data_IF_974765489421
#
_entry.id   IF_974765489421
#
_cell.length_a   1.000
_cell.length_b   1.000
_cell.length_c   1.000
_cell.angle_alpha   90.00
_cell.angle_beta   90.00
_cell.angle_gamma   90.00
#
_symmetry.space_group_name_H-M   'P 1'
#
loop_
_entity.id
_entity.type
_entity.pdbx_description
1 polymer ?
#
# COMPACT_ATOMS: atom_id res chain seq x y z
N UNK A 1 -33.07 8.55 -106.34
CA UNK A 1 -32.62 9.63 -105.94
C UNK A 1 -33.22 10.28 -104.87
N UNK A 2 -32.27 10.56 -103.32
CA UNK A 2 -32.35 11.46 -102.93
C UNK A 2 -30.62 11.94 -102.22
N UNK A 3 -30.71 12.94 -102.01
CA UNK A 3 -29.14 13.86 -101.66
C UNK A 3 -28.83 13.55 -100.34
N UNK A 4 -27.37 13.00 -100.40
CA UNK A 4 -26.60 13.73 -98.76
C UNK A 4 -26.97 15.07 -98.38
N UNK A 5 -27.38 15.28 -96.75
CA UNK A 5 -27.20 16.61 -96.26
C UNK A 5 -25.75 15.91 -94.95
N UNK A 6 -24.97 16.84 -94.93
CA UNK A 6 -23.61 16.49 -93.96
C UNK A 6 -24.62 17.79 -92.68
N UNK A 7 -24.31 16.99 -91.58
CA UNK A 7 -24.86 17.94 -90.48
C UNK A 7 -23.50 17.29 -89.33
N UNK A 8 -22.61 18.08 -88.40
CA UNK A 8 -22.12 18.16 -87.54
C UNK A 8 -21.27 17.17 -86.78
N UNK A 9 -19.72 17.27 -86.82
CA UNK A 9 -19.05 17.21 -85.60
C UNK A 9 -20.07 17.42 -84.18
N UNK A 10 -20.51 16.32 -83.51
CA UNK A 10 -20.52 16.96 -82.08
C UNK A 10 -19.38 15.71 -80.91
N UNK A 11 -18.14 16.12 -80.74
CA UNK A 11 -17.78 15.44 -79.22
C UNK A 11 -18.71 14.95 -78.35
N UNK A 12 -19.27 14.25 -77.85
CA UNK A 12 -20.02 13.74 -76.36
C UNK A 12 -18.86 13.60 -75.71
N UNK A 13 -17.98 14.66 -74.81
CA UNK A 13 -17.73 15.21 -73.78
C UNK A 13 -18.77 14.42 -73.16
N UNK A 14 -18.61 12.81 -72.35
CA UNK A 14 -19.10 12.67 -71.17
C UNK A 14 -18.99 13.33 -69.83
N UNK A 15 -19.61 14.24 -69.44
CA UNK A 15 -19.30 14.99 -68.21
C UNK A 15 -19.05 13.64 -67.38
N UNK A 16 -18.11 13.75 -66.45
CA UNK A 16 -17.30 13.12 -65.73
C UNK A 16 -18.10 13.66 -64.60
N UNK A 17 -18.66 12.78 -63.79
CA UNK A 17 -19.61 12.87 -62.66
C UNK A 17 -18.52 13.60 -61.42
N UNK A 18 -18.62 14.48 -60.65
CA UNK A 18 -17.53 15.36 -60.07
C UNK A 18 -17.39 13.86 -58.68
N UNK A 19 -16.05 13.77 -58.60
CA UNK A 19 -15.30 12.50 -58.27
C UNK A 19 -16.17 12.98 -56.32
N UNK A 20 -17.05 12.67 -55.85
CA UNK A 20 -17.37 13.18 -54.28
C UNK A 20 -16.27 11.96 -53.32
N UNK A 21 -14.67 13.17 -53.41
CA UNK A 21 -13.93 12.66 -52.41
C UNK A 21 -14.56 12.62 -51.05
N UNK A 22 -13.65 11.90 -49.74
CA UNK A 22 -14.29 11.90 -48.57
C UNK A 22 -14.78 13.70 -48.30
N UNK A 23 -15.81 13.91 -47.63
CA UNK A 23 -16.10 15.47 -47.82
C UNK A 23 -14.78 15.85 -46.13
N UNK A 24 -14.12 16.23 -46.45
CA UNK A 24 -13.33 17.54 -45.06
C UNK A 24 -14.25 18.14 -44.42
N UNK A 25 -14.53 17.47 -43.25
CA UNK A 25 -15.20 18.30 -42.57
C UNK A 25 -14.66 19.77 -41.97
N UNK A 26 -15.10 20.65 -42.61
CA UNK A 26 -14.67 22.30 -42.83
C UNK A 26 -16.02 22.57 -41.71
N UNK A 27 -15.42 22.36 -40.15
CA UNK A 27 -16.51 23.22 -39.44
C UNK A 27 -15.39 24.54 -39.54
N UNK A 28 -16.52 25.22 -39.71
CA UNK A 28 -16.67 26.77 -40.15
C UNK A 28 -15.61 27.42 -39.37
N UNK A 29 -15.26 26.71 -37.95
CA UNK A 29 -14.67 27.26 -36.81
C UNK A 29 -13.55 26.88 -37.01
N UNK A 30 -12.43 28.14 -37.06
CA UNK A 30 -10.86 27.65 -37.05
C UNK A 30 -10.59 27.40 -35.82
N UNK A 31 -10.14 26.58 -35.36
CA UNK A 31 -9.94 25.79 -34.20
C UNK A 31 -8.57 26.57 -33.47
N UNK A 32 -8.90 27.16 -32.58
CA UNK A 32 -7.26 28.15 -31.51
C UNK A 32 -6.30 27.49 -31.11
N UNK A 33 -5.25 28.04 -32.23
CA UNK A 33 -4.01 28.12 -31.86
C UNK A 33 -3.52 28.03 -30.49
N UNK A 34 -4.09 28.09 -29.35
CA UNK A 34 -3.91 28.43 -27.65
C UNK A 34 -3.58 27.57 -27.55
N UNK A 35 -2.20 27.60 -26.49
CA UNK A 35 -1.31 26.87 -25.98
C UNK A 35 -1.91 25.24 -25.29
N UNK A 36 -3.41 25.46 -24.64
CA UNK A 36 -4.20 24.73 -24.13
C UNK A 36 -5.51 24.24 -25.11
N UNK A 37 -5.49 24.53 -26.29
CA UNK A 37 -6.05 23.59 -27.60
C UNK A 37 -5.31 22.19 -27.53
N UNK A 38 -5.85 20.90 -27.13
CA UNK A 38 -5.27 19.32 -27.70
C UNK A 38 -5.35 19.31 -28.94
N UNK A 39 -6.29 19.87 -29.86
CA UNK A 39 -6.86 19.49 -31.46
C UNK A 39 -5.83 20.78 -31.87
N UNK A 40 -4.98 21.76 -31.62
CA UNK A 40 -4.33 22.65 -32.68
C UNK A 40 -3.22 21.71 -33.68
N UNK A 41 -3.31 23.04 -34.76
CA UNK A 41 -2.82 22.21 -35.67
C UNK A 41 -0.94 21.57 -35.17
N UNK A 42 -0.54 20.84 -35.09
CA UNK A 42 1.29 20.72 -35.00
C UNK A 42 2.22 20.18 -36.19
N UNK A 43 3.18 21.54 -36.37
CA UNK A 43 3.61 20.46 -37.26
C UNK A 43 5.42 19.86 -36.69
N UNK A 44 5.58 19.11 -37.68
CA UNK A 44 6.45 18.07 -37.71
C UNK A 44 7.79 18.64 -36.68
N UNK A 45 8.12 20.11 -37.44
CA UNK A 45 9.27 20.82 -36.56
C UNK A 45 9.23 22.02 -35.58
N UNK A 46 7.80 21.44 -35.11
CA UNK A 46 7.67 22.63 -33.69
C UNK A 46 7.40 21.37 -32.53
N UNK A 47 9.06 21.29 -32.39
CA UNK A 47 9.30 20.44 -30.90
C UNK A 47 8.93 21.01 -29.52
N UNK A 48 8.95 22.47 -29.42
CA UNK A 48 8.65 22.65 -28.26
C UNK A 48 7.34 22.87 -27.63
N UNK A 49 6.31 22.91 -28.70
CA UNK A 49 5.11 22.46 -28.22
C UNK A 49 4.41 21.28 -27.81
N UNK A 50 3.75 21.52 -26.43
CA UNK A 50 3.14 20.30 -25.62
C UNK A 50 2.71 19.64 -26.47
N UNK A 51 2.42 18.06 -26.12
CA UNK A 51 1.74 17.20 -26.61
C UNK A 51 -0.25 17.23 -26.21
N UNK A 52 -0.58 16.50 -27.50
CA UNK A 52 -2.07 16.48 -26.97
C UNK A 52 -2.39 15.89 -25.60
N UNK A 53 -1.47 14.98 -25.02
CA UNK A 53 -1.50 14.05 -23.84
C UNK A 53 -1.32 15.29 -22.44
N UNK A 54 0.04 16.11 -22.82
CA UNK A 54 -0.03 17.11 -22.32
C UNK A 54 -1.04 17.90 -21.92
N UNK A 55 -1.39 18.51 -22.37
CA UNK A 55 -2.55 19.52 -22.79
C UNK A 55 -3.80 19.37 -21.77
N UNK A 56 -4.41 18.23 -22.33
CA UNK A 56 -5.27 16.82 -21.41
C UNK A 56 -4.96 17.03 -19.72
N UNK A 57 -3.44 16.49 -19.66
CA UNK A 57 -3.49 16.23 -18.15
C UNK A 57 -3.33 17.54 -17.68
N UNK A 58 -2.81 18.59 -17.93
CA UNK A 58 -3.13 19.49 -17.54
C UNK A 58 -4.21 20.23 -17.46
N UNK A 59 -5.53 20.17 -18.28
CA UNK A 59 -6.55 20.58 -18.33
C UNK A 59 -7.47 20.16 -16.87
N UNK A 60 -7.12 18.57 -16.75
CA UNK A 60 -7.50 18.15 -15.57
C UNK A 60 -7.36 19.21 -14.09
N UNK A 61 -6.35 20.04 -13.95
CA UNK A 61 -5.95 20.77 -12.80
C UNK A 61 -6.53 21.99 -12.90
N UNK A 62 -7.38 22.65 -14.00
CA UNK A 62 -7.95 23.37 -14.66
C UNK A 62 -9.56 23.50 -14.77
N UNK A 63 -9.79 22.63 -15.00
CA UNK A 63 -11.44 22.09 -15.65
C UNK A 63 -12.68 21.07 -14.72
N UNK A 64 -12.68 21.38 -13.82
CA UNK A 64 -13.05 20.51 -12.77
C UNK A 64 -14.35 21.16 -12.05
N UNK A 65 -14.79 22.16 -12.69
CA UNK A 65 -16.18 23.02 -12.83
C UNK A 65 -17.14 22.86 -13.53
N UNK A 66 -18.12 22.46 -13.19
CA UNK A 66 -19.17 22.65 -14.31
C UNK A 66 -19.61 23.56 -14.87
N UNK A 67 -19.73 23.71 -16.36
CA UNK A 67 -20.63 24.67 -17.22
C UNK A 67 -21.50 25.17 -16.97
N UNK A 68 -21.70 26.59 -17.11
CA UNK A 68 -23.24 27.08 -16.80
C UNK A 68 -23.31 27.75 -17.63
N UNK A 69 -24.83 27.91 -18.12
CA UNK A 69 -25.34 28.91 -18.79
C UNK A 69 -25.40 30.47 -18.13
N UNK A 70 -25.61 31.41 -18.51
CA UNK A 70 -25.64 32.87 -18.01
C UNK A 70 -26.98 32.81 -16.74
N UNK A 71 -27.96 32.11 -17.15
CA UNK A 71 -28.79 32.10 -15.96
C UNK A 71 -28.35 31.59 -14.87
N UNK A 72 -27.48 30.86 -14.61
CA UNK A 72 -26.50 29.75 -13.82
C UNK A 72 -27.30 28.43 -13.87
N UNK A 73 -27.66 27.78 -14.68
CA UNK A 73 -28.14 26.29 -15.28
C UNK A 73 -27.00 25.83 -15.79
N UNK A 74 -26.99 24.71 -14.89
CA UNK A 74 -25.39 23.54 -15.28
C UNK A 74 -25.81 22.86 -17.18
N UNK A 75 -25.27 23.66 -17.77
CA UNK A 75 -25.06 23.10 -18.61
C UNK A 75 -24.28 21.53 -19.53
N UNK A 76 -23.03 21.57 -18.84
CA UNK A 76 -22.04 20.29 -18.16
C UNK A 76 -21.57 20.41 -17.01
N UNK A 77 -22.42 19.06 -16.03
CA UNK A 77 -21.62 18.72 -14.97
C UNK A 77 -20.60 18.68 -14.86
N UNK A 78 -19.42 18.73 -13.33
CA UNK A 78 -18.23 18.38 -13.61
C UNK A 78 -17.81 17.51 -13.76
N UNK A 79 -16.56 16.71 -13.84
CA UNK A 79 -16.01 15.29 -14.30
C UNK A 79 -16.27 14.66 -12.94
N UNK A 80 -16.85 13.32 -13.12
CA UNK A 80 -16.99 12.47 -12.04
C UNK A 80 -18.47 12.93 -10.97
N UNK A 81 -19.13 14.05 -11.77
CA UNK A 81 -20.59 14.54 -11.27
C UNK A 81 -21.56 14.37 -12.15
N UNK A 82 -21.89 13.47 -13.12
CA UNK A 82 -22.99 13.41 -13.95
C UNK A 82 -23.65 12.47 -13.48
N UNK A 83 -24.96 13.27 -13.71
CA UNK A 83 -26.32 12.72 -12.88
C UNK A 83 -26.89 11.64 -14.12
N UNK A 84 -27.26 10.03 -14.09
CA UNK A 84 -27.62 9.26 -14.49
C UNK A 84 -29.11 10.08 -14.72
N UNK A 85 -29.27 9.58 -16.14
CA UNK A 85 -31.06 9.75 -16.96
C UNK A 85 -32.21 9.28 -16.02
N UNK A 86 -33.39 9.79 -15.36
CA UNK A 86 -34.51 8.90 -15.23
C UNK A 86 -35.09 7.43 -16.00
N UNK A 87 -34.49 6.58 -15.10
CA UNK A 87 -35.04 4.86 -16.18
C UNK A 87 -33.93 4.20 -16.29
N UNK A 88 -32.27 5.27 -16.18
CA UNK A 88 -31.20 3.91 -15.89
C UNK A 88 -31.09 3.03 -15.15
N UNK A 89 -31.37 1.50 -15.61
CA UNK A 89 -31.28 0.46 -14.91
C UNK A 89 -29.93 -0.29 -14.91
N UNK A 90 -29.85 -0.47 -13.82
CA UNK A 90 -28.21 -1.76 -13.72
C UNK A 90 -28.60 -2.63 -13.60
N UNK A 91 -28.68 -3.54 -14.82
CA UNK A 91 -28.91 -5.09 -14.50
C UNK A 91 -27.50 -6.01 -14.72
N UNK A 92 -27.52 -7.20 -14.30
CA UNK A 92 -26.50 -8.03 -14.13
C UNK A 92 -26.92 -8.83 -14.85
N UNK A 93 -26.43 -9.45 -16.53
CA UNK A 93 -26.90 -10.21 -17.59
C UNK A 93 -26.95 -11.29 -16.94
N UNK A 94 -27.65 -12.70 -16.57
CA UNK A 94 -27.26 -14.26 -15.96
C UNK A 94 -26.35 -14.93 -17.08
N UNK A 95 -25.52 -15.18 -16.50
CA UNK A 95 -24.42 -16.22 -17.76
C UNK A 95 -24.10 -17.49 -16.82
N UNK A 96 -23.72 -18.33 -17.68
CA UNK A 96 -23.34 -19.64 -16.67
C UNK A 96 -21.88 -19.32 -16.39
N UNK A 97 -20.92 -18.45 -16.73
CA UNK A 97 -19.51 -18.43 -16.52
C UNK A 97 -19.32 -17.58 -15.14
N UNK A 98 -20.52 -17.48 -14.72
CA UNK A 98 -20.44 -16.96 -13.06
C UNK A 98 -20.25 -18.02 -12.38
N UNK A 99 -20.78 -18.90 -12.40
CA UNK A 99 -20.61 -20.53 -11.39
C UNK A 99 -20.01 -21.40 -11.86
N UNK A 100 -18.61 -20.92 -12.71
CA UNK A 100 -17.66 -21.44 -12.94
C UNK A 100 -16.56 -21.16 -12.16
N UNK A 101 -15.59 -22.37 -11.94
CA UNK A 101 -14.07 -22.10 -11.06
C UNK A 101 -13.20 -21.12 -11.81
N UNK A 102 -13.58 -19.65 -10.84
CA UNK A 102 -12.19 -18.78 -12.41
C UNK A 102 -10.75 -19.10 -11.58
N UNK A 103 -10.36 -19.76 -10.34
CA UNK A 103 -9.40 -19.69 -9.75
C UNK A 103 -8.87 -21.42 -9.69
N UNK A 104 -8.00 -22.07 -10.28
CA UNK A 104 -7.87 -23.86 -9.93
C UNK A 104 -5.87 -23.65 -9.82
N UNK A 105 -5.98 -24.43 -8.66
CA UNK A 105 -4.11 -25.16 -8.94
C UNK A 105 -4.25 -25.93 -8.37
N UNK A 106 -3.01 -27.29 -8.93
CA UNK A 106 -3.32 -28.41 -8.75
C UNK A 106 -2.15 -28.66 -7.09
N UNK A 107 -2.38 -29.05 -6.69
CA UNK A 107 -1.81 -29.60 -5.11
C UNK A 107 -0.05 -30.06 -5.51
N UNK A 108 -0.06 -30.57 -6.24
CA UNK A 108 1.77 -30.62 -6.54
C UNK A 108 2.62 -28.87 -6.73
N UNK A 109 1.42 -28.05 -7.49
CA UNK A 109 2.05 -26.79 -7.78
C UNK A 109 2.19 -26.12 -6.73
N UNK A 110 1.02 -26.18 -5.45
CA UNK A 110 0.56 -26.04 -4.45
C UNK A 110 1.61 -26.24 -3.29
N UNK A 111 1.96 -27.06 -3.18
CA UNK A 111 3.33 -27.70 -2.55
C UNK A 111 4.57 -26.85 -2.68
N UNK A 112 4.87 -27.18 -4.21
CA UNK A 112 6.40 -26.58 -4.91
C UNK A 112 6.29 -24.81 -4.17
N UNK A 113 4.83 -24.17 -4.79
CA UNK A 113 4.81 -22.77 -4.26
C UNK A 113 5.11 -22.36 -2.79
N UNK A 114 5.02 -23.27 -2.16
CA UNK A 114 4.67 -23.09 -0.53
C UNK A 114 6.04 -23.17 -0.01
N UNK A 115 6.94 -23.89 -0.73
CA UNK A 115 8.29 -24.65 -0.40
C UNK A 115 9.50 -23.48 -1.02
N UNK A 116 9.05 -22.82 -2.54
CA UNK A 116 9.69 -22.47 -2.47
C UNK A 116 9.25 -20.73 -2.28
N UNK A 117 8.20 -20.15 -2.05
CA UNK A 117 7.79 -18.69 -1.48
C UNK A 117 8.39 -18.61 0.02
N UNK A 118 7.99 -19.75 0.86
CA UNK A 118 8.99 -20.23 2.37
C UNK A 118 10.62 -19.73 2.00
N UNK A 119 11.07 -20.02 1.09
CA UNK A 119 12.65 -19.84 0.77
C UNK A 119 12.76 -17.98 0.48
N UNK A 120 12.15 -17.36 -0.19
CA UNK A 120 11.72 -16.21 -0.39
C UNK A 120 11.90 -15.42 0.58
N UNK A 121 10.47 -15.67 1.25
CA UNK A 121 10.09 -14.51 2.37
C UNK A 121 11.18 -14.70 3.72
N UNK A 122 11.74 -15.84 3.68
CA UNK A 122 12.82 -15.53 4.59
C UNK A 122 14.50 -15.25 4.59
N UNK A 123 14.64 -14.96 3.42
CA UNK A 123 15.84 -13.79 3.08
C UNK A 123 15.09 -12.55 3.10
N UNK A 124 15.71 -11.26 3.65
CA UNK A 124 15.44 -9.61 3.91
C UNK A 124 15.76 -9.35 2.77
N UNK A 125 16.85 -9.94 2.00
CA UNK A 125 17.25 -9.16 0.14
C UNK A 125 16.58 -9.28 -0.91
N UNK A 126 15.66 -10.71 -0.54
CA UNK A 126 14.96 -11.42 -2.27
C UNK A 126 13.28 -10.56 -1.60
N UNK A 127 12.75 -9.89 -2.45
CA UNK A 127 11.54 -9.20 -2.66
C UNK A 127 10.47 -10.24 -4.22
N UNK A 128 9.29 -10.23 -3.63
CA UNK A 128 8.20 -10.58 -3.61
C UNK A 128 7.47 -9.65 -4.53
N UNK A 129 8.15 -9.38 -6.39
CA UNK A 129 7.21 -8.17 -6.56
C UNK A 129 5.72 -8.21 -7.08
N UNK A 130 4.62 -9.42 -7.35
CA UNK A 130 3.60 -9.43 -7.39
C UNK A 130 2.55 -10.23 -6.89
N UNK A 131 2.84 -10.04 -5.19
CA UNK A 131 1.97 -10.66 -4.73
C UNK A 131 0.14 -10.68 -4.78
N UNK A 132 -0.29 -9.82 -5.27
CA UNK A 132 -2.33 -9.79 -5.26
C UNK A 132 -2.49 -10.94 -6.50
N UNK A 133 -1.25 -10.99 -7.10
CA UNK A 133 -1.69 -12.35 -8.46
C UNK A 133 -1.83 -13.66 -7.85
N UNK A 134 -0.42 -13.98 -7.01
CA UNK A 134 -0.11 -15.01 -6.30
C UNK A 134 -1.22 -15.65 -4.96
N UNK A 135 -1.28 -17.02 -4.99
CA UNK A 135 -2.35 -17.05 -3.76
C UNK A 135 -1.98 -17.12 -2.19
N UNK A 136 -1.57 -15.88 -1.55
CA UNK A 136 -0.68 -16.23 -0.49
C UNK A 136 -1.51 -16.66 0.93
N UNK A 137 -2.84 -16.33 0.66
CA UNK A 137 -3.45 -16.79 1.83
C UNK A 137 -3.45 -18.24 2.00
N UNK A 138 -3.34 -18.98 1.12
CA UNK A 138 -3.11 -20.52 0.89
C UNK A 138 -1.47 -21.02 1.72
N UNK A 139 -0.79 -20.01 2.14
CA UNK A 139 0.60 -20.09 3.03
C UNK A 139 0.46 -19.96 4.75
N UNK A 140 -0.82 -19.03 4.88
CA UNK A 140 -0.78 -18.57 6.29
C UNK A 140 -2.21 -19.43 6.83
N UNK A 141 -2.63 -20.69 6.36
CA UNK A 141 -3.47 -21.40 7.27
C UNK A 141 -2.50 -22.21 7.97
N UNK A 142 -2.69 -21.16 9.13
CA UNK A 142 -2.04 -22.24 10.71
C UNK A 142 -3.27 -22.89 10.91
N UNK A 143 -3.16 -23.82 11.79
CA UNK A 143 -4.33 -24.68 12.25
C UNK A 143 -5.10 -23.77 12.92
N UNK A 144 -6.57 -23.41 12.57
CA UNK A 144 -7.45 -22.22 13.54
C UNK A 144 -7.98 -22.74 15.00
N UNK A 145 -7.76 -23.99 15.36
CA UNK A 145 -7.53 -24.49 16.49
C UNK A 145 -6.68 -25.19 17.02
N UNK A 146 -5.88 -24.60 17.77
CA UNK A 146 -5.02 -24.79 18.63
C UNK A 146 -5.20 -25.47 20.16
N UNK A 147 -6.25 -24.76 20.45
CA UNK A 147 -7.02 -25.24 21.40
C UNK A 147 -8.47 -25.59 20.91
N UNK A 148 -9.27 -26.53 22.16
CA UNK A 148 -10.56 -26.59 22.39
C UNK A 148 -11.67 -25.54 23.02
N UNK A 149 -12.46 -25.27 22.30
CA UNK A 149 -13.48 -23.67 22.60
C UNK A 149 -14.05 -24.36 23.81
N UNK A 150 -13.59 -24.14 25.04
CA UNK A 150 -14.01 -24.91 26.43
C UNK A 150 -15.79 -24.08 26.33
N UNK A 151 -16.14 -22.63 26.22
CA UNK A 151 -17.63 -22.41 26.00
C UNK A 151 -18.22 -22.85 24.94
N UNK A 152 -17.93 -24.25 24.16
CA UNK A 152 -18.99 -24.80 23.12
C UNK A 152 -19.29 -25.86 23.85
N UNK A 153 -18.11 -26.41 24.79
CA UNK A 153 -19.02 -27.82 25.74
C UNK A 153 -19.65 -27.19 27.14
N UNK A 154 -19.00 -26.08 28.22
CA UNK A 154 -18.94 -25.90 29.27
C UNK A 154 -19.52 -24.01 29.28
N UNK A 155 -21.05 -23.55 28.50
CA UNK A 155 -21.50 -22.44 28.85
C UNK A 155 -20.83 -21.89 30.13
N UNK A 156 -21.22 -20.26 30.04
CA UNK A 156 -20.96 -19.32 31.38
C UNK A 156 -22.50 -19.49 32.15
N UNK A 157 -23.60 -19.86 31.55
CA UNK A 157 -24.59 -19.72 32.62
C UNK A 157 -24.78 -21.02 33.25
N UNK A 158 -24.56 -22.37 32.37
CA UNK A 158 -24.20 -23.38 33.06
C UNK A 158 -23.35 -23.71 34.16
N UNK A 159 -22.11 -23.32 33.76
CA UNK A 159 -20.71 -23.57 34.81
C UNK A 159 -21.11 -22.61 36.21
N UNK A 160 -21.90 -21.02 36.20
CA UNK A 160 -21.43 -20.18 37.33
C UNK A 160 -23.43 -19.72 37.22
N UNK A 161 -23.44 -19.54 38.34
CA UNK A 161 -24.89 -19.08 39.32
C UNK A 161 -25.73 -19.44 39.02
N UNK A 162 -26.97 -19.11 39.38
CA UNK A 162 -28.25 -19.53 39.62
C UNK A 162 -28.82 -20.71 38.98
N UNK A 163 -28.18 -20.61 37.15
CA UNK A 163 -28.65 -22.01 36.87
C UNK A 163 -27.00 -23.06 36.60
N UNK A 164 -26.30 -22.91 37.60
CA UNK A 164 -25.40 -23.87 36.99
C UNK A 164 -25.99 -24.98 37.38
N UNK A 165 -25.54 -26.27 36.28
CA UNK A 165 -25.64 -27.57 36.75
C UNK A 165 -24.07 -28.43 36.48
N UNK A 166 -22.71 -27.50 36.90
CA UNK A 166 -22.07 -28.23 36.72
C UNK A 166 -21.62 -28.53 38.73
N UNK A 167 -21.39 -29.99 38.98
CA UNK A 167 -21.68 -30.03 40.51
C UNK A 167 -20.43 -30.72 40.58
N UNK A 168 -19.03 -31.31 39.74
CA UNK A 168 -17.86 -31.45 40.22
C UNK A 168 -17.07 -30.66 39.21
N UNK A 169 -16.19 -30.27 40.26
CA UNK A 169 -14.68 -29.80 38.66
C UNK A 169 -13.95 -30.85 38.07
N UNK A 170 -13.43 -30.39 36.88
CA UNK A 170 -12.75 -31.18 36.16
C UNK A 170 -11.44 -30.84 36.69
N UNK A 171 -11.00 -32.21 37.47
CA UNK A 171 -9.12 -32.28 38.06
C UNK A 171 -8.57 -32.85 36.83
N UNK A 172 -6.93 -31.88 36.68
CA UNK A 172 -6.27 -32.70 36.30
C UNK A 172 -5.60 -34.12 37.02
N UNK A 173 -5.71 -34.10 38.03
CA UNK A 173 -4.82 -34.60 38.82
C UNK A 173 -5.81 -35.83 39.37
N UNK A 174 -4.96 -37.25 39.39
CA UNK A 174 -5.77 -38.57 39.79
C UNK A 174 -5.89 -38.67 41.00
N UNK A 175 -4.95 -38.48 41.80
CA UNK A 175 -4.68 -38.58 43.47
C UNK A 175 -4.46 -37.63 44.34
N UNK A 176 -4.79 -37.54 45.50
CA UNK A 176 -4.15 -36.69 46.75
C UNK A 176 -2.98 -36.08 46.79
N UNK A 177 -2.13 -37.23 46.43
CA UNK A 177 -0.71 -36.55 46.80
C UNK A 177 -0.18 -36.08 45.35
N UNK A 178 -0.78 -36.23 44.48
CA UNK A 178 -0.54 -35.21 42.89
C UNK A 178 -0.95 -33.98 43.10
N UNK A 179 -1.98 -33.64 44.05
CA UNK A 179 -2.71 -32.73 43.94
C UNK A 179 -2.01 -31.65 45.42
N UNK A 180 -1.21 -32.39 46.08
CA UNK A 180 -0.74 -31.91 47.47
C UNK A 180 0.73 -31.36 46.51
N UNK A 181 1.74 -32.42 46.08
CA UNK A 181 2.69 -32.24 45.12
C UNK A 181 2.77 -31.08 44.16
N UNK A 182 1.40 -30.33 43.81
CA UNK A 182 1.43 -29.75 42.60
C UNK A 182 0.68 -28.10 43.34
N UNK A 183 0.36 -28.35 44.40
CA UNK A 183 -0.08 -27.00 45.47
C UNK A 183 1.14 -26.49 46.06
N UNK A 184 2.45 -27.64 46.28
CA UNK A 184 3.64 -27.38 46.69
C UNK A 184 4.54 -26.49 45.79
N UNK A 185 4.78 -27.09 44.30
CA UNK A 185 5.12 -26.48 43.59
C UNK A 185 4.87 -25.07 43.41
N UNK A 186 3.34 -24.85 43.08
CA UNK A 186 3.29 -23.68 43.10
C UNK A 186 2.72 -22.59 43.79
N UNK A 187 3.01 -23.02 45.25
CA UNK A 187 3.73 -22.01 46.37
C UNK A 187 5.25 -21.83 46.57
N UNK A 188 6.14 -22.78 46.09
CA UNK A 188 7.71 -22.93 45.85
C UNK A 188 7.59 -21.69 44.53
N UNK A 189 7.14 -21.87 43.19
CA UNK A 189 6.83 -20.95 42.00
C UNK A 189 6.54 -19.79 42.39
N UNK A 190 5.63 -19.37 43.54
CA UNK A 190 4.50 -18.00 43.75
C UNK A 190 5.58 -16.86 44.17
N UNK A 191 5.84 -16.13 43.34
CA UNK A 191 6.38 -14.65 43.55
C UNK A 191 5.65 -13.73 43.40
N UNK A 192 5.63 -13.03 45.26
CA UNK A 192 4.97 -11.80 45.58
C UNK A 192 4.65 -10.37 44.57
N UNK A 193 6.43 -10.48 44.09
CA UNK A 193 6.59 -9.46 42.94
C UNK A 193 5.82 -9.76 42.03
N UNK A 194 5.75 -10.41 41.24
CA UNK A 194 5.32 -10.94 40.07
C UNK A 194 3.47 -10.84 40.32
N UNK A 195 2.82 -11.37 41.19
CA UNK A 195 1.50 -10.69 41.79
C UNK A 195 1.19 -9.47 41.70
N UNK A 196 0.36 -9.27 40.30
CA UNK A 196 -0.24 -7.82 39.99
C UNK A 196 -1.69 -7.56 40.89
N UNK A 197 -2.30 -8.68 41.46
CA UNK A 197 -3.38 -8.37 42.08
C UNK A 197 -3.40 -8.48 43.72
N UNK A 198 -2.01 -8.35 44.34
CA UNK A 198 -1.56 -8.45 45.51
C UNK A 198 -2.02 -7.15 45.95
N UNK A 199 -3.06 -6.89 46.53
CA UNK A 199 -3.38 -5.45 46.91
C UNK A 199 -2.22 -4.97 48.43
N UNK A 200 -1.39 -4.13 48.21
CA UNK A 200 -0.53 -3.97 49.40
C UNK A 200 -1.01 -2.85 50.16
N UNK A 201 -1.39 -2.71 51.28
CA UNK A 201 -2.26 -1.54 51.91
C UNK A 201 -1.75 -0.01 51.53
N UNK A 202 -0.21 -0.20 51.61
CA UNK A 202 0.91 0.87 51.84
C UNK A 202 0.88 1.97 50.41
N UNK A 203 0.60 1.40 48.92
CA UNK A 203 0.92 1.66 48.07
C UNK A 203 0.16 3.07 47.40
N UNK A 204 -0.55 3.44 48.46
CA UNK A 204 -1.17 5.11 48.49
C UNK A 204 -0.45 6.12 49.18
N UNK A 205 0.32 6.06 50.11
CA UNK A 205 0.45 7.26 50.83
C UNK A 205 1.62 7.94 49.97
N UNK A 206 2.15 8.06 48.65
CA UNK A 206 3.05 8.83 47.96
C UNK A 206 1.86 8.95 46.29
N UNK A 207 1.42 10.13 46.27
CA UNK A 207 1.15 10.61 44.88
C UNK A 207 2.45 10.58 44.28
N UNK A 208 2.23 10.03 42.67
CA UNK A 208 3.42 10.23 41.67
C UNK A 208 2.50 11.11 41.06
N UNK A 209 3.54 12.49 40.60
CA UNK A 209 3.34 13.52 39.78
C UNK A 209 2.76 13.17 38.28
N UNK A 210 1.92 13.87 37.73
CA UNK A 210 1.75 13.63 36.47
C UNK A 210 2.23 13.48 35.98
N UNK A 211 2.91 12.51 34.87
CA UNK A 211 4.34 13.17 33.68
C UNK A 211 4.01 14.02 33.15
N UNK A 212 4.72 14.91 32.36
CA UNK A 212 4.91 16.31 31.38
C UNK A 212 4.35 15.79 30.39
N UNK A 213 3.44 16.99 30.01
CA UNK A 213 2.50 16.59 28.82
C UNK A 213 3.37 16.81 27.55
N UNK A 214 4.90 17.26 27.12
CA UNK A 214 5.92 16.98 26.75
C UNK A 214 6.08 16.07 25.99
N UNK A 215 6.31 14.71 26.89
CA UNK A 215 6.71 13.43 26.93
C UNK A 215 5.69 12.64 26.31
N UNK A 216 4.64 13.31 25.65
CA UNK A 216 3.19 12.63 24.29
C UNK A 216 3.69 13.43 23.13
N UNK A 217 4.22 14.29 22.97
CA UNK A 217 4.97 15.11 22.06
C UNK A 217 4.81 13.93 20.63
N UNK A 218 5.02 13.73 19.41
CA UNK A 218 4.90 13.06 18.57
C UNK A 218 3.73 11.47 18.79
N UNK A 219 3.19 11.43 20.07
CA UNK A 219 2.09 10.23 19.45
C UNK A 219 0.92 11.05 19.28
N UNK A 220 0.77 12.51 19.07
CA UNK A 220 -0.37 12.90 18.24
C UNK A 220 -1.53 12.13 17.53
N UNK A 221 -2.69 11.95 16.96
CA UNK A 221 -3.19 11.87 16.18
C UNK A 221 -3.12 11.81 14.49
N UNK A 222 -2.86 13.53 14.91
CA UNK A 222 -2.29 14.56 13.68
C UNK A 222 -0.79 13.58 12.53
N UNK A 223 -0.04 13.49 13.96
CA UNK A 223 1.27 12.72 13.15
C UNK A 223 1.15 11.49 12.70
N UNK A 224 0.38 11.05 13.65
CA UNK A 224 -0.06 9.29 13.38
C UNK A 224 -0.65 9.08 12.07
N UNK A 225 -1.53 10.30 11.69
CA UNK A 225 -1.99 10.42 10.21
C UNK A 225 -1.13 11.04 8.95
N UNK A 226 -0.70 11.62 9.52
CA UNK A 226 0.76 12.02 8.04
C UNK A 226 1.40 10.61 8.02
N UNK A 227 2.01 10.15 9.36
CA UNK A 227 2.50 8.89 9.10
C UNK A 227 2.22 8.04 7.96
N UNK A 228 0.54 7.18 8.34
CA UNK A 228 0.12 6.95 7.29
C UNK A 228 -0.47 7.08 6.17
N UNK A 229 -0.02 8.33 6.56
CA UNK A 229 -0.45 8.74 4.61
C UNK A 229 0.70 8.54 3.75
N UNK A 230 1.89 8.83 4.43
CA UNK A 230 3.24 8.55 4.32
C UNK A 230 3.43 7.58 3.40
N UNK A 231 2.90 6.54 4.90
CA UNK A 231 3.53 5.09 4.47
C UNK A 231 2.30 4.45 3.50
N UNK A 232 1.40 4.67 3.30
CA UNK A 232 0.50 4.69 1.80
C UNK A 232 0.79 5.18 0.95
N UNK A 233 1.53 6.33 0.63
CA UNK A 233 1.63 6.94 -0.61
C UNK A 233 3.06 6.64 -0.83
N UNK A 234 4.15 5.97 -0.37
CA UNK A 234 5.35 4.95 -0.53
C UNK A 234 5.32 4.30 -1.04
N UNK A 235 6.09 3.55 -2.43
CA UNK A 235 6.47 2.19 -2.99
C UNK A 235 8.02 1.84 -1.76
N UNK A 236 8.58 2.42 -1.54
CA UNK A 236 9.74 1.73 -0.45
C UNK A 236 9.63 2.79 0.82
N UNK A 237 9.62 2.37 1.85
CA UNK A 237 9.69 2.94 3.24
C UNK A 237 11.18 3.09 3.62
N UNK A 238 11.69 4.24 3.96
CA UNK A 238 13.09 4.20 4.68
C UNK A 238 12.74 4.64 5.95
N UNK A 239 13.52 3.72 6.66
CA UNK A 239 13.52 4.19 8.45
C UNK A 239 15.08 4.49 8.29
N UNK A 240 15.13 5.56 9.38
CA UNK A 240 16.26 5.80 9.73
C UNK A 240 16.62 5.97 11.30
N UNK A 241 17.51 5.31 11.56
CA UNK A 241 17.77 5.26 12.84
C UNK A 241 18.98 5.82 13.23
N UNK A 242 19.27 5.92 14.54
CA UNK A 242 20.81 6.59 14.93
C UNK A 242 22.01 5.80 15.36
N UNK A 243 22.82 5.77 15.23
CA UNK A 243 23.65 4.79 14.97
C UNK A 243 23.97 4.49 16.65
N UNK A 244 23.84 5.54 17.47
CA UNK A 244 24.12 5.57 19.17
C UNK A 244 23.49 4.50 19.42
N UNK A 245 21.77 4.65 19.58
CA UNK A 245 20.90 3.59 19.99
C UNK A 245 19.93 3.41 18.68
N UNK A 246 20.37 2.27 17.79
CA UNK A 246 19.17 1.84 16.94
C UNK A 246 18.45 1.37 17.29
N UNK A 247 18.45 0.44 18.57
CA UNK A 247 17.16 -0.17 19.14
C UNK A 247 16.22 0.68 19.57
N UNK A 248 16.56 1.49 20.19
CA UNK A 248 15.56 2.68 21.03
C UNK A 248 14.96 3.50 19.88
N UNK A 249 15.79 4.05 18.86
CA UNK A 249 14.91 4.76 17.86
C UNK A 249 14.33 4.06 16.78
N UNK A 250 14.45 2.68 16.67
CA UNK A 250 13.17 1.78 15.44
C UNK A 250 11.93 1.35 16.03
N UNK A 251 10.95 1.62 15.55
CA UNK A 251 9.47 1.45 15.58
C UNK A 251 9.37 0.28 14.89
N UNK A 252 9.45 -0.63 15.49
CA UNK A 252 8.84 -2.22 15.47
C UNK A 252 7.32 -2.02 14.94
N UNK A 253 6.56 -1.52 15.99
CA UNK A 253 5.15 -1.21 15.20
C UNK A 253 4.64 -1.09 13.81
N UNK A 254 5.19 -0.41 13.16
CA UNK A 254 5.45 0.02 12.04
C UNK A 254 5.63 -0.82 11.20
N UNK A 255 6.87 -1.38 11.37
CA UNK A 255 7.80 -3.00 10.79
C UNK A 255 6.68 -3.97 10.88
N UNK A 256 6.40 -4.04 11.97
CA UNK A 256 4.83 -5.57 11.99
C UNK A 256 3.94 -4.94 11.19
N UNK A 257 3.48 -3.87 11.15
CA UNK A 257 1.92 -3.39 10.30
C UNK A 257 2.55 -3.50 8.83
N UNK A 258 3.87 -2.81 8.71
CA UNK A 258 4.01 -2.86 7.56
C UNK A 258 3.92 -4.65 6.33
N UNK A 259 4.74 -5.40 7.73
CA UNK A 259 4.80 -7.11 7.74
C UNK A 259 3.49 -7.47 7.39
N UNK A 260 2.38 -7.16 7.99
CA UNK A 260 0.88 -7.49 8.17
C UNK A 260 -0.02 -7.63 7.17
N UNK A 261 0.43 -5.50 6.91
CA UNK A 261 -0.62 -5.20 6.15
C UNK A 261 -0.21 -4.82 4.81
N UNK A 262 0.94 -4.29 3.87
CA UNK A 262 1.55 -4.09 3.24
C UNK A 262 2.73 -4.96 2.80
N UNK A 263 3.02 -6.35 2.85
CA UNK A 263 4.27 -6.80 2.51
C UNK A 263 4.43 -6.79 0.96
N UNK A 264 4.06 -5.90 0.09
CA UNK A 264 4.05 -5.73 -1.00
C UNK A 264 5.25 -4.27 -1.11
N UNK A 265 5.31 -3.22 0.19
CA UNK A 265 5.88 -2.11 0.64
C UNK A 265 7.23 -2.86 0.62
N UNK A 266 8.37 -2.10 0.45
CA UNK A 266 9.85 -2.31 0.76
C UNK A 266 10.28 -1.74 2.12
N UNK A 267 11.23 -2.08 2.78
CA UNK A 267 11.36 -1.84 4.22
C UNK A 267 12.88 -1.32 4.13
N UNK A 268 13.72 -0.55 4.12
CA UNK A 268 15.41 -0.31 4.00
C UNK A 268 15.61 0.26 5.23
N UNK A 269 16.22 -0.18 6.34
CA UNK A 269 16.94 0.90 7.34
C UNK A 269 18.34 1.09 6.79
N UNK A 270 18.27 2.73 7.71
CA UNK A 270 19.70 3.77 7.37
C UNK A 270 20.07 3.84 8.49
N UNK A 271 21.03 3.57 9.08
CA UNK A 271 21.70 4.14 10.06
C UNK A 271 22.25 5.22 10.00
N UNK A 272 22.07 6.63 10.48
CA UNK A 272 22.30 7.77 10.74
C UNK A 272 23.47 8.20 11.46
N UNK A 273 23.94 9.43 11.85
CA UNK A 273 25.21 9.98 12.54
C UNK A 273 26.04 8.57 12.94
N UNK A 274 26.49 8.07 11.72
CA UNK A 274 28.17 6.83 11.86
C UNK A 274 29.68 7.53 12.33
N UNK A 275 29.32 9.01 12.20
CA UNK A 275 30.25 9.86 12.71
C UNK A 275 30.44 10.26 14.31
N UNK A 276 29.51 9.79 15.06
CA UNK A 276 29.36 9.72 16.25
C UNK A 276 29.89 8.30 17.08
N UNK A 277 29.82 7.24 16.33
CA UNK A 277 30.63 5.93 17.38
C UNK A 277 31.63 5.55 16.22
N UNK A 278 32.42 4.86 16.93
CA UNK A 278 33.55 4.06 16.51
C UNK A 278 33.02 3.00 15.02
N UNK A 279 33.63 3.02 14.12
CA UNK A 279 33.88 2.32 12.92
C UNK A 279 33.41 0.70 13.42
N UNK A 280 34.14 0.10 14.35
CA UNK A 280 33.49 -1.27 14.30
C UNK A 280 31.93 -1.16 15.29
N UNK A 281 31.80 -0.43 15.99
CA UNK A 281 30.23 -0.05 16.64
C UNK A 281 28.74 -0.47 14.82
N UNK A 282 29.21 0.57 14.02
CA UNK A 282 28.77 0.66 13.33
C UNK A 282 28.68 -0.56 12.16
N UNK A 283 29.74 -1.25 12.16
CA UNK A 283 30.30 -2.67 11.07
C UNK A 283 29.09 -3.87 12.24
N UNK A 284 29.20 -3.82 13.30
CA UNK A 284 28.36 -4.67 14.18
C UNK A 284 26.75 -4.38 14.01
N UNK A 285 26.52 -3.42 13.79
CA UNK A 285 25.21 -2.89 14.29
C UNK A 285 24.34 -3.59 12.41
N UNK A 286 25.61 -2.92 11.43
CA UNK A 286 24.90 -3.72 10.07
C UNK A 286 25.16 -4.82 9.96
N UNK A 287 25.92 -5.60 10.54
CA UNK A 287 25.72 -7.09 10.36
C UNK A 287 24.92 -7.57 11.23
N UNK A 288 24.01 -7.29 12.18
CA UNK A 288 23.08 -7.29 13.14
C UNK A 288 21.75 -7.42 12.47
N UNK A 289 21.10 -5.93 11.94
CA UNK A 289 19.90 -5.58 11.59
C UNK A 289 19.95 -6.30 10.01
N UNK A 290 20.97 -6.22 9.47
CA UNK A 290 21.11 -6.87 7.63
C UNK A 290 20.43 -7.91 7.72
N UNK A 291 20.49 -8.66 9.02
CA UNK A 291 19.45 -10.31 9.27
C UNK A 291 18.09 -10.48 9.47
N UNK A 292 17.45 -9.10 8.95
CA UNK A 292 15.99 -8.80 9.45
C UNK A 292 15.87 -7.78 8.00
N UNK A 293 16.50 -6.98 7.51
CA UNK A 293 15.92 -5.99 6.24
C UNK A 293 17.75 -5.02 6.09
N UNK A 294 18.15 -4.59 4.73
CA UNK A 294 18.60 -4.25 4.10
C UNK A 294 18.87 -2.95 4.77
N UNK A 295 20.17 -2.79 5.75
CA UNK A 295 20.88 -1.98 6.54
C UNK A 295 21.81 -1.07 5.80
N UNK A 296 22.36 0.36 5.44
CA UNK A 296 22.96 1.50 5.16
C UNK A 296 23.45 1.86 5.95
N UNK A 297 24.59 2.18 6.40
CA UNK A 297 25.06 3.58 7.13
C UNK A 297 25.51 4.53 5.81
N UNK A 298 25.07 5.79 6.67
CA UNK A 298 25.11 7.35 6.23
C UNK A 298 25.68 7.53 7.42
N UNK A 299 25.97 8.51 7.03
CA UNK A 299 26.53 10.49 7.55
C UNK A 299 26.09 11.55 6.59
N UNK A 300 25.33 11.98 6.74
CA UNK A 300 24.67 13.59 6.80
C UNK A 300 25.12 14.58 6.59
N UNK A 301 26.13 15.13 5.90
CA UNK A 301 26.53 16.32 5.76
C UNK A 301 26.56 16.65 4.05
N UNK A 302 26.04 18.32 3.86
CA UNK A 302 26.13 18.91 2.62
C UNK A 302 27.63 19.03 1.62
N UNK A 303 28.90 18.81 2.70
CA UNK A 303 30.04 19.22 1.77
C UNK A 303 30.69 17.60 2.11
N UNK A 304 30.46 16.79 3.21
CA UNK A 304 31.38 15.51 3.96
C UNK A 304 30.58 14.10 3.92
N UNK A 305 29.53 14.08 2.95
CA UNK A 305 28.68 12.94 3.10
C UNK A 305 29.31 11.27 3.48
N UNK A 306 29.08 10.58 3.94
CA UNK A 306 29.06 8.89 3.62
C UNK A 306 27.99 7.93 3.43
N UNK A 307 28.00 7.40 2.35
CA UNK A 307 26.78 6.58 1.83
C UNK A 307 26.12 7.02 1.06
N UNK A 308 26.03 8.41 0.70
CA UNK A 308 25.73 8.53 -0.06
C UNK A 308 25.53 8.02 -1.77
N UNK A 309 26.48 7.54 -2.23
CA UNK A 309 26.30 6.81 -3.63
C UNK A 309 25.84 5.44 -2.96
N UNK A 310 25.53 4.74 -2.13
CA UNK A 310 25.47 3.74 -1.59
C UNK A 310 23.67 3.42 -1.60
N UNK A 311 22.94 4.70 -0.89
CA UNK A 311 21.59 4.70 -0.95
C UNK A 311 21.04 5.12 -2.37
N UNK A 312 21.66 6.51 -3.05
CA UNK A 312 21.22 6.34 -4.49
C UNK A 312 20.96 5.25 -5.50
N UNK A 313 22.40 4.18 -5.36
CA UNK A 313 22.53 3.06 -5.45
C UNK A 313 21.28 2.15 -5.52
N UNK A 314 20.90 1.89 -4.46
CA UNK A 314 19.86 0.90 -3.74
C UNK A 314 18.53 1.55 -4.59
N UNK A 315 18.26 2.87 -4.14
CA UNK A 315 17.20 4.01 -4.36
C UNK A 315 17.09 3.20 -6.45
N UNK A 316 18.37 3.38 -7.17
CA UNK A 316 17.69 3.18 -8.32
C UNK A 316 17.61 1.52 -8.66
N UNK A 317 18.01 0.97 -8.19
CA UNK A 317 18.07 -0.96 -7.64
C UNK A 317 16.51 -1.04 -7.80
N UNK A 318 15.54 -0.21 -7.05
CA UNK A 318 14.41 -0.16 -6.83
C UNK A 318 13.23 0.39 -7.60
N UNK A 319 14.22 1.18 -8.54
CA UNK A 319 13.46 2.11 -9.42
C UNK A 319 13.44 0.95 -10.69
N UNK A 320 14.32 0.42 -10.65
CA UNK A 320 15.02 -0.58 -12.15
C UNK A 320 13.98 -1.64 -11.88
N UNK A 321 13.44 -1.49 -10.37
CA UNK A 321 12.71 -3.01 -10.13
C UNK A 321 11.09 -2.82 -10.61
N UNK A 322 10.80 -1.56 -10.21
CA UNK A 322 9.49 -1.14 -10.33
C UNK A 322 9.48 -0.25 -12.09
N UNK A 323 10.16 -0.74 -12.76
CA UNK A 323 9.97 -0.42 -14.94
C UNK A 323 8.28 -0.18 -14.75
N UNK A 324 7.24 -0.65 -14.56
CA UNK A 324 5.99 -0.75 -15.19
C UNK A 324 5.13 0.87 -14.49
N UNK A 325 5.99 0.88 -13.24
CA UNK A 325 5.31 2.52 -13.01
C UNK A 325 6.59 3.28 -13.59
N UNK A 326 5.25 4.76 -13.38
CA UNK A 326 6.17 5.74 -14.11
C UNK A 326 7.35 6.61 -12.87
N UNK A 327 6.90 6.47 -11.70
CA UNK A 327 7.47 7.08 -10.66
C UNK A 327 7.39 6.15 -9.87
N UNK A 328 8.62 6.35 -8.52
CA UNK A 328 8.53 5.41 -7.42
C UNK A 328 8.85 6.35 -6.29
N UNK A 329 7.98 6.50 -5.34
CA UNK A 329 7.83 7.21 -4.08
C UNK A 329 8.57 6.87 -2.97
N UNK A 330 9.30 7.34 -2.45
CA UNK A 330 10.41 6.50 -1.07
C UNK A 330 9.82 7.63 -0.04
N UNK A 331 9.24 7.05 0.84
CA UNK A 331 8.90 7.14 2.41
C UNK A 331 10.11 7.39 3.31
N UNK A 332 10.14 8.72 4.04
CA UNK A 332 11.44 8.80 4.94
C UNK A 332 10.60 8.67 6.23
N UNK A 333 10.94 7.70 7.38
CA UNK A 333 10.47 7.51 8.28
C UNK A 333 11.78 7.56 9.67
N UNK A 334 11.50 8.37 10.52
CA UNK A 334 12.66 8.51 11.98
C UNK A 334 11.77 8.91 13.13
N UNK A 335 12.76 8.69 14.13
CA UNK A 335 12.11 9.61 15.08
C UNK A 335 12.65 10.98 15.55
N UNK A 336 11.91 12.28 15.91
CA UNK A 336 12.10 13.29 15.38
C UNK A 336 13.08 14.26 15.59
N UNK A 337 14.75 13.60 16.05
CA UNK A 337 15.93 14.27 16.16
C UNK A 337 16.83 13.55 14.95
N UNK A 338 16.45 12.75 13.73
CA UNK A 338 17.30 12.26 13.16
C UNK A 338 17.41 12.31 11.76
N UNK A 339 16.37 12.93 10.91
CA UNK A 339 16.27 13.48 9.72
C UNK A 339 16.69 14.75 9.16
N UNK A 340 17.38 16.06 10.74
CA UNK A 340 17.71 17.38 10.35
C UNK A 340 19.49 16.87 9.82
#
# INVERSE_FOLDING_TARGET
MVKKRNEGKTNAKLKQKPNYGPVKNRHTFRGSNHSMNPDRPKDAKSSHLRSKATINRLRMYKSFKPIRDKDGTILKAAPFQSWLKSGTVARVEPNRKWFGNTRIVGQEQLQKFQENLGKVMRDPFQVVMKQTKLPISLLQEKAKQQRVHVTDTESFEYTFGKKSLRKRPKLTCSSLEDMTKSVQERAETYDIVKDRDLQVDDRNLVREENPNPLFRAGQSNRVWGELYKVLDSSDVVVQVIDARDPMGTRCRHVEEFLRKEKPHKHLVTVINKVDLVPTWVTRKWISELSKEMPTIAFHASIQHSFGKGAVINLLRQFAKLHKDRQQVIYGFLSYPTYLA
#
